data_IF_014122348414
#
_entry.id   IF_014122348414
#
_cell.length_a   1.000
_cell.length_b   1.000
_cell.length_c   1.000
_cell.angle_alpha   90.00
_cell.angle_beta   90.00
_cell.angle_gamma   90.00
#
_symmetry.space_group_name_H-M   'P 1'
#
loop_
_entity.id
_entity.type
_entity.pdbx_description
1 polymer ?
#
# COMPACT_ATOMS: atom_id res chain seq x y z
N UNK A 1 -7.97 -69.87 10.00
CA UNK A 1 -8.86 -68.36 10.38
C UNK A 1 -7.97 -67.15 11.29
N UNK A 2 -7.27 -66.69 10.73
CA UNK A 2 -7.52 -65.37 10.45
C UNK A 2 -7.60 -64.74 11.21
N UNK A 3 -7.00 -63.71 12.10
CA UNK A 3 -6.52 -62.31 11.92
C UNK A 3 -7.94 -61.49 12.10
N UNK A 4 -7.16 -60.13 12.69
CA UNK A 4 -7.93 -58.91 12.57
C UNK A 4 -8.56 -58.34 13.67
N UNK A 5 -7.99 -58.17 14.73
CA UNK A 5 -8.28 -56.84 15.82
C UNK A 5 -7.02 -56.21 16.33
N UNK A 6 -6.13 -56.19 15.93
CA UNK A 6 -4.50 -54.90 15.69
C UNK A 6 -4.83 -53.60 15.00
N UNK A 7 -6.14 -53.49 14.24
CA UNK A 7 -6.02 -53.04 13.38
C UNK A 7 -7.45 -51.64 13.63
N UNK A 8 -6.81 -50.95 14.67
CA UNK A 8 -8.30 -49.87 14.33
C UNK A 8 -7.76 -48.23 15.14
N UNK A 9 -6.46 -48.04 15.45
CA UNK A 9 -6.20 -46.71 15.67
C UNK A 9 -4.86 -45.82 15.49
N UNK A 10 -4.05 -46.83 14.25
CA UNK A 10 -3.21 -46.50 13.37
C UNK A 10 -3.95 -45.06 11.97
N UNK A 11 -5.40 -45.13 12.16
CA UNK A 11 -5.99 -44.58 11.01
C UNK A 11 -6.62 -43.45 11.42
N UNK A 12 -6.20 -42.67 12.86
CA UNK A 12 -5.73 -40.87 12.65
C UNK A 12 -4.45 -40.50 12.09
N UNK A 13 -5.14 -40.80 10.70
CA UNK A 13 -4.24 -39.47 9.89
C UNK A 13 -4.80 -38.22 9.92
N UNK A 14 -4.02 -37.64 11.24
CA UNK A 14 -3.85 -36.62 11.60
C UNK A 14 -2.97 -36.33 10.31
N UNK A 15 -4.20 -35.47 8.78
CA UNK A 15 -3.58 -35.16 7.68
C UNK A 15 -3.74 -33.79 8.47
N UNK A 16 -2.63 -33.19 9.10
CA UNK A 16 -1.77 -32.20 9.27
C UNK A 16 -1.36 -32.02 7.63
N UNK A 17 -2.28 -31.69 7.09
CA UNK A 17 -1.96 -31.44 5.59
C UNK A 17 -0.88 -29.85 6.24
N UNK A 18 0.21 -30.26 5.91
CA UNK A 18 1.46 -29.60 5.46
C UNK A 18 0.63 -28.23 4.29
N UNK A 19 0.23 -27.15 4.70
CA UNK A 19 -0.17 -26.67 3.51
C UNK A 19 0.57 -26.48 2.57
N UNK A 20 0.18 -27.26 1.07
CA UNK A 20 0.84 -27.58 0.33
C UNK A 20 1.97 -26.28 -0.33
N UNK A 21 3.01 -26.60 -0.95
CA UNK A 21 3.52 -25.37 -1.47
C UNK A 21 3.01 -25.10 -2.25
N UNK A 22 2.17 -25.60 -3.30
CA UNK A 22 1.66 -24.79 -4.39
C UNK A 22 0.35 -24.43 -3.53
N UNK A 23 -0.28 -24.61 -2.59
CA UNK A 23 -1.49 -24.01 -2.01
C UNK A 23 -0.99 -22.59 -1.68
N UNK A 24 0.25 -22.51 -0.82
CA UNK A 24 0.66 -21.42 -0.75
C UNK A 24 1.02 -20.46 -1.95
N UNK A 25 1.58 -21.40 -2.81
CA UNK A 25 1.93 -20.46 -4.50
C UNK A 25 0.39 -19.89 -4.84
N UNK A 26 -0.44 -20.43 -4.82
CA UNK A 26 -1.87 -20.22 -5.54
C UNK A 26 -2.52 -18.95 -4.38
N UNK A 27 -2.60 -19.12 -3.44
CA UNK A 27 -2.68 -17.91 -2.68
C UNK A 27 -2.17 -16.71 -2.66
N UNK A 28 -0.69 -16.95 -2.95
CA UNK A 28 0.58 -16.06 -3.44
C UNK A 28 0.05 -15.26 -5.00
N UNK A 29 -0.49 -16.68 -5.66
CA UNK A 29 -0.49 -15.37 -6.77
C UNK A 29 -1.81 -14.75 -7.08
N UNK A 30 -2.91 -15.54 -6.25
CA UNK A 30 -4.21 -14.57 -5.86
C UNK A 30 -4.15 -12.72 -5.07
N UNK A 31 -3.09 -13.06 -4.31
CA UNK A 31 -2.82 -12.23 -3.84
C UNK A 31 -1.68 -10.91 -4.85
N UNK A 32 -1.17 -11.70 -5.16
CA UNK A 32 0.18 -10.61 -5.87
C UNK A 32 -1.22 -10.24 -7.42
N UNK A 33 -2.01 -10.88 -7.94
CA UNK A 33 -2.91 -10.31 -8.74
C UNK A 33 -3.70 -9.09 -8.27
N UNK A 34 -4.48 -8.92 -7.14
CA UNK A 34 -5.22 -8.54 -6.31
C UNK A 34 -4.41 -7.17 -6.42
N UNK A 35 -3.23 -6.78 -5.57
CA UNK A 35 -2.48 -6.09 -5.43
C UNK A 35 -1.73 -5.17 -6.64
N UNK A 36 -1.95 -6.16 -7.59
CA UNK A 36 -1.33 -5.79 -9.35
C UNK A 36 -2.55 -4.82 -9.63
N UNK A 37 -3.81 -5.30 -9.79
CA UNK A 37 -4.85 -4.41 -9.91
C UNK A 37 -5.37 -3.34 -9.52
N UNK A 38 -4.82 -3.84 -8.42
CA UNK A 38 -4.90 -2.04 -7.25
C UNK A 38 -3.96 -1.30 -7.62
N UNK A 39 -2.94 -1.55 -7.84
CA UNK A 39 -1.58 -0.32 -7.95
C UNK A 39 -1.78 -0.09 -8.97
N UNK A 40 -2.59 -0.44 -10.40
CA UNK A 40 -2.68 0.49 -11.71
C UNK A 40 -3.90 1.02 -11.64
N UNK A 41 -5.07 0.45 -10.88
CA UNK A 41 -5.71 1.87 -10.52
C UNK A 41 -5.71 2.90 -9.87
N UNK A 42 -4.36 2.79 -8.94
CA UNK A 42 -4.20 3.56 -8.12
C UNK A 42 -3.20 4.60 -9.31
N UNK A 43 -2.48 4.01 -9.89
CA UNK A 43 -1.53 4.80 -10.88
C UNK A 43 -2.50 5.64 -11.94
N UNK A 44 -3.42 4.92 -12.31
CA UNK A 44 -4.39 5.78 -14.11
C UNK A 44 -5.18 6.85 -12.46
N UNK A 45 -5.46 6.53 -11.63
CA UNK A 45 -6.20 7.47 -11.27
C UNK A 45 -5.64 8.62 -10.39
N UNK A 46 -4.28 8.25 -10.22
CA UNK A 46 -3.08 9.23 -9.92
C UNK A 46 -2.82 9.90 -10.48
N UNK A 47 -2.64 9.29 -12.42
CA UNK A 47 -1.83 10.16 -12.88
C UNK A 47 -2.85 11.21 -13.09
N UNK A 48 -4.51 10.76 -13.54
CA UNK A 48 -5.31 11.68 -14.07
C UNK A 48 -5.93 13.01 -12.93
N UNK A 49 -5.41 12.17 -11.75
CA UNK A 49 -5.24 13.96 -10.23
C UNK A 49 -4.38 14.49 -10.53
N UNK A 50 -3.00 13.99 -10.75
CA UNK A 50 -2.02 14.93 -11.15
C UNK A 50 -2.06 15.81 -12.24
N UNK A 51 -2.69 15.13 -13.50
CA UNK A 51 -2.53 15.80 -14.34
C UNK A 51 -3.74 17.17 -14.74
N UNK A 52 -4.69 16.89 -13.81
CA UNK A 52 -5.68 18.10 -13.48
C UNK A 52 -5.17 18.72 -12.48
N UNK A 53 -4.72 18.35 -10.89
CA UNK A 53 -3.87 19.58 -10.43
C UNK A 53 -3.07 20.42 -10.97
N UNK A 54 -2.18 19.99 -12.22
CA UNK A 54 -1.04 20.54 -12.77
C UNK A 54 -1.56 21.92 -13.64
N UNK A 55 -3.00 21.10 -14.29
CA UNK A 55 -3.69 22.36 -14.88
C UNK A 55 -4.37 23.53 -14.16
N UNK A 56 -4.58 22.92 -12.70
CA UNK A 56 -5.86 24.22 -12.39
C UNK A 56 -4.12 25.03 -11.68
N UNK A 57 -2.70 24.43 -10.81
CA UNK A 57 -1.84 25.09 -11.03
C UNK A 57 -1.11 25.78 -11.65
N UNK A 58 -1.44 25.63 -12.97
CA UNK A 58 -1.31 26.71 -14.23
C UNK A 58 -2.23 27.31 -13.96
N UNK A 59 -3.64 26.97 -14.02
CA UNK A 59 -4.65 27.88 -14.19
C UNK A 59 -4.56 29.42 -12.99
N UNK A 60 -4.31 28.73 -11.95
CA UNK A 60 -4.66 29.67 -10.60
C UNK A 60 -2.49 30.78 -10.69
N UNK A 61 -1.70 29.98 -11.20
CA UNK A 61 -0.14 30.85 -11.59
C UNK A 61 -0.72 32.36 -12.78
N UNK A 62 -1.44 31.76 -13.95
CA UNK A 62 -1.74 32.16 -14.95
C UNK A 62 -3.35 33.71 -14.55
N UNK A 63 -3.70 33.19 -12.95
CA UNK A 63 -4.35 34.27 -12.82
C UNK A 63 -3.76 35.04 -11.79
N UNK A 64 -2.67 35.11 -11.41
CA UNK A 64 -2.23 35.30 -10.43
C UNK A 64 -2.47 37.04 -10.09
N UNK A 65 -2.95 37.84 -9.21
CA UNK A 65 -3.10 39.23 -8.99
C UNK A 65 -2.90 39.43 -7.42
N UNK A 66 -2.76 38.56 -6.45
CA UNK A 66 -2.20 38.39 -5.57
C UNK A 66 -1.67 37.02 -4.62
N UNK A 67 -0.93 37.69 -3.68
CA UNK A 67 -0.15 36.32 -2.62
C UNK A 67 -0.88 35.32 -2.43
N UNK A 68 -2.10 35.68 -2.44
CA UNK A 68 -2.79 34.23 -2.26
C UNK A 68 -3.00 33.00 -3.25
N UNK A 69 -3.00 33.70 -4.67
CA UNK A 69 -3.44 32.76 -5.56
C UNK A 69 -1.84 32.25 -5.81
N UNK A 70 -0.71 32.85 -5.71
CA UNK A 70 0.85 32.38 -5.48
C UNK A 70 0.59 30.79 -4.75
N UNK A 71 -0.26 30.88 -3.52
CA UNK A 71 -0.50 30.11 -2.70
C UNK A 71 -0.60 28.91 -2.92
N UNK A 72 -1.96 29.06 -3.86
CA UNK A 72 -2.95 28.12 -4.21
C UNK A 72 -2.29 27.25 -5.07
N UNK A 73 -1.37 28.16 -6.18
CA UNK A 73 -0.85 27.46 -7.16
C UNK A 73 0.52 26.41 -7.02
N UNK A 74 1.03 27.15 -5.58
CA UNK A 74 2.18 26.20 -4.79
C UNK A 74 1.79 25.04 -4.41
N UNK A 75 0.57 25.18 -4.12
CA UNK A 75 -0.18 23.86 -3.21
C UNK A 75 -0.89 23.12 -4.37
N UNK A 76 -1.31 23.53 -5.71
CA UNK A 76 -1.29 22.49 -6.53
C UNK A 76 0.09 21.87 -7.40
N UNK A 77 1.13 22.76 -7.16
CA UNK A 77 2.21 22.21 -7.78
C UNK A 77 3.01 20.91 -6.72
N UNK A 78 2.68 21.41 -5.89
CA UNK A 78 3.03 20.27 -4.66
C UNK A 78 1.94 18.96 -4.62
N UNK A 79 1.21 19.31 -4.72
CA UNK A 79 0.37 17.88 -5.05
C UNK A 79 0.42 17.22 -5.73
N UNK A 80 0.94 18.22 -7.07
CA UNK A 80 0.79 17.14 -8.33
C UNK A 80 2.53 16.46 -8.34
N UNK A 81 3.39 17.35 -7.87
CA UNK A 81 4.83 16.67 -7.35
C UNK A 81 4.47 15.41 -6.86
N UNK A 82 3.83 15.51 -5.57
CA UNK A 82 3.57 14.43 -4.45
C UNK A 82 3.19 13.28 -5.30
N UNK A 83 2.32 13.56 -6.34
CA UNK A 83 1.62 12.44 -7.09
C UNK A 83 2.90 11.72 -7.80
N UNK A 84 3.03 12.48 -8.30
CA UNK A 84 4.50 11.97 -9.36
C UNK A 84 5.80 11.22 -8.57
N UNK A 85 5.69 11.38 -7.56
CA UNK A 85 6.82 11.11 -6.46
C UNK A 85 6.39 9.72 -6.27
N UNK A 86 5.16 9.50 -5.93
CA UNK A 86 4.50 8.21 -5.09
C UNK A 86 4.14 7.60 -6.80
N UNK A 87 3.92 7.79 -7.63
CA UNK A 87 4.01 7.10 -8.72
C UNK A 87 5.12 6.81 -9.60
N UNK A 88 6.30 7.17 -9.50
CA UNK A 88 7.68 6.94 -9.77
C UNK A 88 8.17 6.03 -8.71
N UNK A 89 7.99 6.17 -7.15
CA UNK A 89 7.94 4.85 -6.45
C UNK A 89 7.15 4.04 -6.69
N UNK A 90 6.17 3.39 -7.03
CA UNK A 90 5.18 2.02 -7.48
C UNK A 90 5.71 1.41 -8.78
N UNK A 91 5.93 2.75 -9.67
CA UNK A 91 6.89 1.99 -11.14
C UNK A 91 8.00 1.20 -10.52
N UNK A 92 9.11 2.13 -10.05
CA UNK A 92 10.40 1.25 -10.03
C UNK A 92 10.30 0.62 -9.43
N UNK A 93 9.14 -0.03 -8.13
CA UNK A 93 8.98 -1.24 -7.54
C UNK A 93 8.26 -2.07 -8.60
N UNK A 94 7.23 -2.15 -9.27
CA UNK A 94 6.90 -2.91 -10.14
C UNK A 94 7.15 -3.58 -10.74
N UNK A 95 8.43 -2.91 -11.40
CA UNK A 95 9.59 -3.16 -13.10
C UNK A 95 10.47 -4.40 -11.62
N UNK A 96 11.57 -4.18 -10.37
CA UNK A 96 11.78 -4.79 -10.02
C UNK A 96 11.59 -5.93 -9.53
N UNK A 97 10.03 -5.53 -9.05
CA UNK A 97 9.42 -7.70 -8.56
C UNK A 97 9.13 -8.39 -9.97
N UNK A 98 8.79 -7.92 -11.06
CA UNK A 98 9.10 -8.22 -11.91
C UNK A 98 10.21 -9.37 -12.55
N UNK A 99 11.64 -8.55 -12.53
CA UNK A 99 12.67 -9.25 -12.73
C UNK A 99 13.18 -10.44 -11.67
N UNK A 100 12.86 -10.18 -10.09
CA UNK A 100 12.78 -10.69 -9.15
C UNK A 100 12.19 -12.07 -9.05
N UNK A 101 10.97 -12.48 -9.91
CA UNK A 101 10.00 -13.69 -10.25
C UNK A 101 10.82 -14.47 -10.72
N UNK A 102 11.70 -14.12 -11.66
CA UNK A 102 12.56 -15.28 -12.63
C UNK A 102 13.26 -15.70 -11.36
N UNK A 103 13.78 -15.79 -10.45
CA UNK A 103 14.98 -16.62 -9.06
C UNK A 103 13.77 -17.18 -7.91
N UNK A 104 13.57 -18.11 -8.80
CA UNK A 104 12.22 -19.34 -8.15
C UNK A 104 13.01 -19.94 -6.39
N UNK A 105 12.43 -19.74 -5.10
CA UNK A 105 13.15 -20.06 -3.98
C UNK A 105 12.14 -19.87 -2.55
N UNK A 106 12.25 -20.61 -1.67
CA UNK A 106 11.40 -20.20 -0.63
C UNK A 106 12.07 -19.25 0.09
N UNK A 107 13.13 -19.04 0.04
CA UNK A 107 14.45 -17.79 0.56
C UNK A 107 13.43 -16.90 0.02
N UNK A 108 13.71 -16.69 -0.93
CA UNK A 108 13.25 -15.49 -2.26
C UNK A 108 11.80 -15.24 -1.67
N UNK A 109 10.67 -15.77 -1.59
CA UNK A 109 9.52 -15.94 -0.93
C UNK A 109 9.34 -14.87 0.52
N UNK A 110 10.14 -14.67 1.25
CA UNK A 110 10.40 -14.75 2.46
C UNK A 110 10.77 -13.12 2.46
N UNK A 111 11.54 -12.87 2.08
CA UNK A 111 12.42 -11.45 1.73
C UNK A 111 11.62 -10.90 1.16
N UNK A 112 10.61 -11.45 0.28
CA UNK A 112 9.56 -10.42 -0.23
C UNK A 112 8.42 -9.83 0.54
N UNK A 113 8.25 -10.52 1.43
CA UNK A 113 7.26 -10.18 2.37
C UNK A 113 7.77 -9.42 3.37
N UNK A 114 8.55 -9.55 3.69
CA UNK A 114 9.40 -8.97 4.62
C UNK A 114 9.32 -7.17 3.94
N UNK A 115 10.09 -7.50 2.73
CA UNK A 115 10.15 -6.17 1.61
C UNK A 115 8.81 -5.47 1.61
N UNK A 116 7.83 -6.01 1.69
CA UNK A 116 6.45 -5.33 1.27
C UNK A 116 5.60 -4.85 2.71
N UNK A 117 5.86 -5.72 3.72
CA UNK A 117 5.58 -5.30 5.00
C UNK A 117 6.45 -3.58 5.33
N UNK A 118 7.35 -3.81 4.94
CA UNK A 118 8.48 -2.67 5.18
C UNK A 118 8.13 -1.23 3.99
N UNK A 119 7.48 -1.55 3.39
CA UNK A 119 6.96 -0.61 2.59
C UNK A 119 5.36 -0.30 2.63
N UNK A 120 5.09 -1.13 3.64
CA UNK A 120 3.44 -0.93 3.49
C UNK A 120 3.76 0.20 5.13
N UNK A 121 4.40 -0.58 5.91
CA UNK A 121 4.91 0.56 7.19
C UNK A 121 5.54 1.84 7.13
N UNK A 122 6.30 1.68 5.74
CA UNK A 122 6.48 3.33 5.42
C UNK A 122 6.12 3.86 4.70
N UNK A 123 4.59 3.56 4.00
CA UNK A 123 3.60 4.43 3.12
C UNK A 123 3.05 5.04 3.47
N UNK A 124 3.18 5.83 5.05
CA UNK A 124 2.59 6.99 5.02
C UNK A 124 4.14 7.87 5.09
N UNK A 125 5.06 8.09 5.22
CA UNK A 125 6.22 8.40 4.33
C UNK A 125 6.50 8.95 3.16
N UNK A 126 6.18 7.70 2.00
CA UNK A 126 6.09 8.05 0.83
C UNK A 126 5.12 8.42 0.12
N UNK A 127 3.70 8.24 0.49
CA UNK A 127 2.52 7.95 0.23
C UNK A 127 2.34 9.60 0.49
N UNK A 128 1.74 9.60 1.67
CA UNK A 128 1.43 10.47 2.19
C UNK A 128 2.17 11.96 2.78
N UNK A 129 3.45 11.34 3.02
CA UNK A 129 4.38 12.59 3.84
C UNK A 129 4.13 13.81 2.01
N UNK A 130 4.57 13.33 0.50
CA UNK A 130 4.81 14.10 -0.16
C UNK A 130 3.55 15.11 -0.67
N UNK A 131 2.07 14.76 -0.42
CA UNK A 131 1.00 14.57 -0.58
C UNK A 131 0.81 16.17 0.81
N UNK A 132 0.83 16.12 1.58
CA UNK A 132 0.47 16.70 3.08
C UNK A 132 0.36 18.40 2.78
N UNK A 133 1.86 18.68 1.96
CA UNK A 133 2.36 20.00 1.97
C UNK A 133 1.28 20.83 0.98
N UNK A 134 1.19 19.96 -0.24
CA UNK A 134 0.12 20.30 -0.61
C UNK A 134 -1.12 20.87 -0.22
N UNK A 135 -1.75 19.96 0.33
CA UNK A 135 -3.38 20.39 0.83
C UNK A 135 -3.11 21.68 1.89
N UNK A 136 -1.94 21.57 2.66
CA UNK A 136 -2.21 22.48 3.53
C UNK A 136 -1.72 23.99 2.79
N UNK A 137 -1.25 23.94 2.02
CA UNK A 137 -0.99 25.52 1.03
C UNK A 137 -2.25 25.47 0.38
N UNK A 138 -2.62 24.75 -0.19
CA UNK A 138 -4.33 24.82 -0.85
C UNK A 138 -5.20 25.47 0.05
N UNK A 139 -5.60 24.97 1.41
CA UNK A 139 -6.63 25.17 2.73
C UNK A 139 -6.13 26.37 2.89
N UNK A 140 -5.20 26.62 3.22
CA UNK A 140 -4.64 27.97 4.19
C UNK A 140 -4.76 29.16 2.78
N UNK A 141 -4.26 29.05 1.49
CA UNK A 141 -4.58 29.92 0.31
C UNK A 141 -6.00 29.82 0.46
N UNK A 142 -7.01 29.22 0.14
CA UNK A 142 -7.96 29.12 0.08
C UNK A 142 -8.79 30.02 1.52
N UNK A 143 -8.43 30.12 2.78
CA UNK A 143 -8.63 30.44 3.75
C UNK A 143 -8.34 32.12 4.28
N UNK A 144 -7.05 32.20 3.47
CA UNK A 144 -6.82 33.73 3.30
C UNK A 144 -7.59 34.57 2.43
N UNK A 145 -8.03 33.88 1.23
CA UNK A 145 -8.49 34.50 -0.02
C UNK A 145 -10.00 34.95 0.53
N UNK A 146 -10.58 34.20 1.57
CA UNK A 146 -11.99 33.63 2.29
C UNK A 146 -12.30 33.34 3.01
N UNK A 147 -12.03 34.77 4.26
CA UNK A 147 -11.92 34.23 5.60
C UNK A 147 -13.35 34.27 6.39
N UNK A 148 -14.10 34.63 5.27
CA UNK A 148 -15.32 34.84 5.99
C UNK A 148 -16.77 33.57 5.87
N UNK A 149 -16.09 32.68 4.99
CA UNK A 149 -16.25 31.15 4.84
C UNK A 149 -15.32 30.30 5.11
N UNK A 150 -14.91 29.60 6.17
CA UNK A 150 -14.21 28.77 7.17
C UNK A 150 -14.61 27.53 6.78
N UNK A 151 -15.82 27.48 6.80
CA UNK A 151 -16.94 26.18 6.64
C UNK A 151 -16.07 25.21 5.43
N UNK A 152 -16.03 26.08 4.40
CA UNK A 152 -15.27 25.45 3.04
C UNK A 152 -13.90 25.05 3.17
N UNK A 153 -13.13 25.47 4.13
CA UNK A 153 -11.96 24.89 4.60
C UNK A 153 -11.71 24.24 5.58
N UNK A 154 -12.94 24.05 6.80
CA UNK A 154 -12.42 22.91 7.70
C UNK A 154 -13.32 21.95 7.31
N UNK A 155 -14.17 21.93 6.69
CA UNK A 155 -15.12 20.41 6.14
C UNK A 155 -14.41 19.38 5.34
N UNK A 156 -13.84 19.81 4.31
CA UNK A 156 -13.10 19.38 3.32
C UNK A 156 -11.50 18.99 4.14
N UNK A 157 -10.77 20.16 4.51
CA UNK A 157 -9.85 19.95 5.45
C UNK A 157 -10.13 18.82 6.40
N UNK A 158 -10.77 18.51 7.17
CA UNK A 158 -11.39 17.26 8.27
C UNK A 158 -11.45 16.40 7.52
N UNK A 159 -11.98 16.27 6.35
CA UNK A 159 -12.43 14.88 5.70
C UNK A 159 -11.11 14.10 5.01
N UNK A 160 -10.42 15.32 4.55
CA UNK A 160 -9.15 15.35 3.87
C UNK A 160 -8.21 14.03 5.29
N UNK A 161 -8.03 15.10 6.07
CA UNK A 161 -7.36 14.65 7.79
C UNK A 161 -7.70 13.23 7.82
N UNK A 162 -9.01 13.11 8.38
CA UNK A 162 -9.74 11.66 8.56
C UNK A 162 -9.44 10.33 7.56
N UNK A 163 -9.30 10.72 5.93
CA UNK A 163 -9.05 9.69 4.77
C UNK A 163 -7.95 9.77 4.71
N UNK A 164 -6.41 10.50 5.10
CA UNK A 164 -4.93 10.53 4.96
C UNK A 164 -4.99 9.43 6.49
N UNK A 165 -5.15 9.36 7.93
CA UNK A 165 -5.31 9.11 8.33
C UNK A 165 -6.00 7.53 8.82
N UNK A 166 -7.17 7.19 7.83
CA UNK A 166 -7.80 5.73 7.53
C UNK A 166 -6.63 5.51 6.47
N UNK A 167 -6.20 6.32 5.63
CA UNK A 167 -5.29 5.32 5.12
C UNK A 167 -3.64 4.47 5.67
N UNK A 168 -3.47 5.56 6.22
CA UNK A 168 -2.23 4.91 7.42
C UNK A 168 -2.73 3.87 8.19
N UNK A 169 -3.63 4.37 8.84
CA UNK A 169 -4.32 2.82 9.57
C UNK A 169 -4.17 1.22 8.51
N UNK A 170 -5.00 1.55 7.65
CA UNK A 170 -4.86 0.65 6.31
C UNK A 170 -3.87 0.11 6.14
N UNK A 171 -2.79 0.93 5.75
CA UNK A 171 -1.72 0.49 5.40
C UNK A 171 -0.59 -0.35 6.55
N UNK A 172 -0.71 0.15 7.97
CA UNK A 172 -0.30 -0.23 9.39
C UNK A 172 -0.90 -1.89 9.58
N UNK A 173 -2.43 -1.76 9.04
CA UNK A 173 -2.81 -3.15 9.45
C UNK A 173 -2.54 -4.27 8.40
N UNK A 174 -2.39 -3.61 7.04
CA UNK A 174 -1.97 -4.73 6.07
C UNK A 174 -0.34 -5.50 6.63
N UNK A 175 0.30 -4.20 7.12
CA UNK A 175 1.46 -4.71 7.25
C UNK A 175 1.78 -5.76 8.62
N UNK A 176 0.63 -5.56 9.56
CA UNK A 176 0.57 -6.56 10.84
C UNK A 176 0.17 -8.12 10.23
N UNK A 177 -0.54 -7.83 9.31
CA UNK A 177 -1.12 -9.45 8.60
C UNK A 177 -0.19 -9.88 7.95
N UNK A 178 0.67 -9.77 7.08
CA UNK A 178 1.86 -10.00 6.52
C UNK A 178 2.87 -9.91 7.82
N UNK A 179 3.11 -9.53 8.89
CA UNK A 179 4.12 -9.81 10.06
C UNK A 179 3.50 -11.55 10.56
N UNK A 180 2.30 -11.75 10.75
CA UNK A 180 1.62 -12.42 11.23
C UNK A 180 1.66 -13.88 10.38
N UNK A 181 1.39 -13.71 8.63
CA UNK A 181 1.80 -14.86 8.16
C UNK A 181 3.15 -15.36 8.36
N UNK A 182 4.33 -14.51 7.82
CA UNK A 182 5.84 -14.59 8.17
C UNK A 182 6.30 -15.43 9.31
N UNK A 183 5.42 -15.53 10.52
CA UNK A 183 5.39 -15.66 11.75
C UNK A 183 5.29 -17.09 11.64
N UNK A 184 3.96 -17.55 11.14
CA UNK A 184 3.02 -19.13 10.54
C UNK A 184 4.34 -19.58 9.75
N UNK A 185 5.01 -19.00 8.84
CA UNK A 185 6.23 -19.88 7.88
C UNK A 185 7.16 -19.92 8.92
N UNK A 186 7.55 -19.67 9.34
CA UNK A 186 8.64 -19.47 10.50
C UNK A 186 8.76 -20.54 11.68
N UNK A 187 7.54 -20.43 12.43
CA UNK A 187 7.37 -21.91 13.02
C UNK A 187 6.67 -23.08 12.76
N UNK A 188 6.35 -22.97 11.31
CA UNK A 188 6.04 -24.42 10.70
C UNK A 188 7.77 -24.96 9.79
N UNK A 189 8.67 -24.04 9.66
CA UNK A 189 9.82 -24.28 9.68
C UNK A 189 10.81 -25.27 10.98
N UNK A 190 10.42 -24.15 11.97
CA UNK A 190 11.19 -24.91 13.04
C UNK A 190 10.25 -26.55 13.38
N UNK A 191 9.15 -26.98 13.45
CA UNK A 191 8.63 -27.81 13.41
C UNK A 191 9.10 -28.86 12.53
N UNK A 192 9.45 -28.99 11.66
CA UNK A 192 9.82 -29.40 10.57
C UNK A 192 11.22 -30.08 10.82
N UNK A 193 11.79 -29.40 11.42
CA UNK A 193 13.55 -29.15 11.41
C UNK A 193 13.83 -30.27 13.18
N UNK A 194 12.69 -30.08 13.76
CA UNK A 194 12.71 -30.90 15.26
C UNK A 194 12.50 -32.42 15.01
N UNK A 195 11.65 -33.05 13.13
CA UNK A 195 11.40 -34.14 13.35
C UNK A 195 12.51 -34.92 12.59
N UNK A 196 13.30 -34.15 12.10
CA UNK A 196 14.67 -34.75 11.44
C UNK A 196 15.88 -34.72 12.38
#
# INVERSE_FOLDING_TARGET
>A
MSDRSQHSWKEQLVTTAAISLDEIKKRHAALSRTIKRRNTLEYVVGGIAAAFLLVMSVIAFLATHAVVDWLMAAGFATLALGMVIVGLHIFRKSTRVGADMEASGMEHLKRRLEHERDLLRSAWLWYVGPIVPGFVLSYLGYWMANPERPIFVLVPGGLTFAFLVFVVILNRRAARQIETEIRSLRNGDLAHQQVL
#
